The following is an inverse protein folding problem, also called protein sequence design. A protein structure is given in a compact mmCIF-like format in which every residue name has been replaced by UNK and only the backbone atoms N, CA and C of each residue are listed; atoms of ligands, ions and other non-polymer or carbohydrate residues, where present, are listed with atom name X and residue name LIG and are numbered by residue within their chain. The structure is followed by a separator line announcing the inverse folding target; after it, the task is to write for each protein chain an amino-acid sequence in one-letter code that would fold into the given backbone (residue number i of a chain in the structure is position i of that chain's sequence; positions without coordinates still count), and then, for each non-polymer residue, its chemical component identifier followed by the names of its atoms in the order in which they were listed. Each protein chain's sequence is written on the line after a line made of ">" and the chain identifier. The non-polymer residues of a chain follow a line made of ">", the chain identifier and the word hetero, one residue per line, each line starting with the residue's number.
data_IF_903883850819
#
_entry.id   IF_903883850819
#
_cell.length_a   1.000
_cell.length_b   1.000
_cell.length_c   1.000
_cell.angle_alpha   90.00
_cell.angle_beta   90.00
_cell.angle_gamma   90.00
#
_symmetry.space_group_name_H-M   'P 1'
#
loop_
_entity.id
_entity.type
_entity.pdbx_description
1 polymer ?
#
# COMPACT_ATOMS: atom_id res chain seq x y z
N UNK A 1 -15.90 55.71 -57.13
CA UNK A 1 -14.85 57.06 -56.52
C UNK A 1 -15.63 57.04 -54.67
N UNK A 2 -15.68 56.53 -53.72
CA UNK A 2 -14.20 56.20 -53.14
C UNK A 2 -14.46 55.14 -52.34
N UNK A 3 -12.82 54.46 -51.99
CA UNK A 3 -13.30 53.77 -50.68
C UNK A 3 -13.36 54.21 -49.57
N UNK A 4 -13.77 53.33 -48.30
CA UNK A 4 -13.02 53.58 -47.31
C UNK A 4 -13.24 51.82 -46.12
N UNK A 5 -12.40 51.28 -46.03
CA UNK A 5 -12.07 50.18 -44.71
C UNK A 5 -11.73 50.61 -43.65
N UNK A 6 -11.67 50.52 -42.52
CA UNK A 6 -11.78 49.96 -40.88
C UNK A 6 -11.93 48.43 -40.58
N UNK A 7 -11.56 47.58 -41.00
CA UNK A 7 -10.21 46.78 -39.82
C UNK A 7 -10.79 46.68 -38.66
N UNK A 8 -10.47 45.17 -38.10
CA UNK A 8 -10.61 44.26 -37.16
C UNK A 8 -11.73 44.29 -35.45
N UNK A 9 -11.85 43.29 -35.21
CA UNK A 9 -11.42 41.59 -34.88
C UNK A 9 -12.25 41.36 -34.61
N UNK A 10 -12.22 39.81 -35.16
CA UNK A 10 -13.24 38.24 -34.79
C UNK A 10 -11.86 37.88 -34.00
N UNK A 11 -11.70 37.82 -32.84
CA UNK A 11 -10.15 36.92 -32.41
C UNK A 11 -11.03 37.11 -31.00
N UNK A 12 -12.12 36.17 -30.45
CA UNK A 12 -12.63 35.49 -29.85
C UNK A 12 -13.45 33.88 -29.83
N UNK A 13 -12.49 33.08 -30.78
CA UNK A 13 -13.18 31.96 -30.77
C UNK A 13 -11.92 30.60 -30.83
N UNK A 14 -11.07 30.85 -29.04
CA UNK A 14 -9.83 30.23 -29.22
C UNK A 14 -9.61 29.69 -27.52
N UNK A 15 -10.98 29.66 -26.89
CA UNK A 15 -11.03 29.31 -25.78
C UNK A 15 -12.35 27.99 -25.44
N UNK A 16 -12.65 27.33 -26.48
CA UNK A 16 -13.47 26.35 -26.60
C UNK A 16 -12.66 24.76 -26.51
N UNK A 17 -11.83 24.33 -26.76
CA UNK A 17 -10.71 23.44 -27.36
C UNK A 17 -10.27 22.57 -26.06
N UNK A 18 -10.20 23.33 -24.59
CA UNK A 18 -9.26 22.97 -23.53
C UNK A 18 -10.10 21.81 -22.35
N UNK A 19 -11.50 21.71 -22.63
CA UNK A 19 -12.53 21.30 -22.01
C UNK A 19 -12.81 19.59 -21.61
N UNK A 20 -12.16 18.95 -22.84
CA UNK A 20 -12.22 17.30 -23.05
C UNK A 20 -11.03 16.82 -23.57
N UNK A 21 -9.71 17.35 -23.17
CA UNK A 21 -8.72 16.29 -22.42
C UNK A 21 -9.35 15.14 -21.59
N UNK A 22 -9.41 14.05 -21.98
CA UNK A 22 -9.75 12.72 -20.87
C UNK A 22 -8.83 13.14 -20.09
N UNK A 23 -9.02 13.53 -18.54
CA UNK A 23 -8.66 13.29 -17.27
C UNK A 23 -7.82 11.89 -17.37
N UNK A 24 -6.31 11.93 -17.75
CA UNK A 24 -5.23 10.79 -17.80
C UNK A 24 -5.68 10.44 -15.82
N UNK A 25 -6.60 9.81 -16.00
CA UNK A 25 -6.80 8.80 -14.54
C UNK A 25 -5.25 8.17 -14.61
N UNK A 26 -4.10 8.66 -13.89
CA UNK A 26 -3.33 7.46 -13.65
C UNK A 26 -3.79 5.76 -13.04
N UNK A 27 -4.51 5.35 -13.77
CA UNK A 27 -4.53 3.84 -13.69
C UNK A 27 -3.39 3.15 -14.42
N UNK A 28 -2.48 3.23 -14.45
CA UNK A 28 -1.49 3.03 -15.22
C UNK A 28 -1.19 1.72 -14.54
N UNK A 29 -1.40 0.83 -13.52
CA UNK A 29 -1.19 -0.14 -12.65
C UNK A 29 -2.78 -1.09 -12.56
N UNK A 30 -4.00 -0.75 -12.49
CA UNK A 30 -4.96 -1.68 -12.56
C UNK A 30 -5.47 -1.54 -11.32
N UNK A 31 -6.72 -2.06 -11.23
CA UNK A 31 -7.12 -2.54 -9.53
C UNK A 31 -6.39 -3.83 -9.37
N UNK A 32 -6.80 -3.97 -8.04
CA UNK A 32 -6.38 -5.51 -7.59
C UNK A 32 -6.80 -6.57 -7.95
N UNK A 33 -8.48 -6.31 -8.45
CA UNK A 33 -9.02 -7.44 -9.41
C UNK A 33 -8.33 -7.39 -10.48
N UNK A 34 -7.73 -6.50 -11.28
CA UNK A 34 -7.30 -6.22 -12.71
C UNK A 34 -5.82 -7.28 -12.68
N UNK A 35 -5.17 -7.31 -11.51
CA UNK A 35 -4.13 -7.58 -11.25
C UNK A 35 -4.31 -9.11 -10.85
N UNK A 36 -5.28 -9.94 -10.01
CA UNK A 36 -5.55 -11.32 -9.92
C UNK A 36 -6.51 -11.60 -10.76
N UNK A 37 -6.68 -10.94 -11.95
CA UNK A 37 -7.70 -11.76 -13.32
C UNK A 37 -6.40 -11.66 -14.08
N UNK A 38 -5.37 -11.18 -14.06
CA UNK A 38 -4.25 -11.64 -14.98
C UNK A 38 -3.79 -12.63 -15.03
N UNK A 39 -3.72 -13.52 -14.05
CA UNK A 39 -3.07 -14.52 -13.70
C UNK A 39 -4.04 -15.87 -13.58
N UNK A 40 -5.40 -15.87 -14.15
CA UNK A 40 -6.52 -17.23 -14.45
C UNK A 40 -5.69 -17.56 -15.63
N UNK A 41 -5.31 -18.63 -16.21
CA UNK A 41 -5.15 -19.26 -17.14
C UNK A 41 -3.75 -19.59 -17.10
N UNK A 42 -2.78 -19.07 -15.78
CA UNK A 42 -1.32 -19.17 -14.94
C UNK A 42 -1.43 -20.25 -14.45
N UNK A 43 0.30 -20.43 -14.65
CA UNK A 43 0.55 -21.46 -13.72
C UNK A 43 0.66 -20.90 -11.84
N UNK A 44 0.61 -21.75 -11.09
CA UNK A 44 0.51 -21.13 -10.04
C UNK A 44 2.47 -21.55 -9.30
N UNK A 45 3.05 -21.61 -10.15
CA UNK A 45 4.21 -21.95 -9.34
C UNK A 45 4.72 -20.34 -10.36
N UNK A 46 4.44 -20.15 -11.31
CA UNK A 46 4.68 -18.57 -11.57
C UNK A 46 4.07 -17.82 -10.61
N UNK A 47 3.04 -17.60 -10.17
CA UNK A 47 2.50 -16.94 -9.15
C UNK A 47 3.35 -16.93 -8.00
N UNK A 48 3.52 -17.92 -7.09
CA UNK A 48 4.27 -18.07 -5.81
C UNK A 48 5.95 -17.31 -6.73
N UNK A 49 6.52 -17.41 -7.54
CA UNK A 49 8.03 -17.22 -7.94
C UNK A 49 7.77 -15.93 -7.86
N UNK A 50 6.54 -14.93 -8.32
CA UNK A 50 6.57 -13.49 -8.43
C UNK A 50 6.19 -13.24 -7.42
N UNK A 51 4.93 -13.28 -6.45
CA UNK A 51 4.12 -13.08 -4.93
C UNK A 51 5.21 -13.54 -3.94
N UNK A 52 4.82 -12.07 -2.79
CA UNK A 52 5.65 -13.02 -1.63
C UNK A 52 5.38 -14.33 -1.24
N UNK A 53 6.32 -14.75 -0.84
CA UNK A 53 6.47 -16.44 0.23
C UNK A 53 6.58 -15.86 1.26
N UNK A 54 5.45 -16.21 2.15
CA UNK A 54 6.23 -15.18 3.71
C UNK A 54 4.77 -15.36 4.31
N UNK A 55 5.09 -14.71 5.99
CA UNK A 55 3.86 -14.66 6.67
C UNK A 55 3.00 -13.83 5.55
N UNK A 56 1.73 -14.25 5.55
CA UNK A 56 0.69 -14.13 4.88
C UNK A 56 0.43 -15.00 3.76
N UNK A 57 0.98 -15.91 2.82
CA UNK A 57 0.64 -16.86 2.61
C UNK A 57 -0.09 -18.10 3.14
N UNK A 58 -0.99 -18.77 3.16
CA UNK A 58 -1.47 -19.78 3.42
C UNK A 58 -2.30 -21.13 2.41
N UNK A 59 -1.77 -21.82 2.14
CA UNK A 59 -2.21 -23.02 0.90
C UNK A 59 -3.27 -24.00 1.52
N UNK A 60 -4.08 -24.40 1.35
CA UNK A 60 -5.10 -25.04 1.32
C UNK A 60 -5.72 -26.49 0.13
N UNK A 61 -5.64 -27.50 0.34
CA UNK A 61 -6.28 -28.44 -0.98
C UNK A 61 -6.97 -29.00 -0.45
N UNK A 62 -7.81 -29.01 -1.34
CA UNK A 62 -9.34 -29.53 -1.68
C UNK A 62 -9.15 -31.42 -2.05
N UNK A 63 -9.16 -32.43 -1.41
CA UNK A 63 -9.21 -33.89 -1.64
C UNK A 63 -10.08 -34.38 -2.28
N UNK A 64 -11.17 -33.00 -2.63
CA UNK A 64 -12.64 -33.80 -3.79
C UNK A 64 -12.37 -33.13 -4.80
N UNK A 65 -12.06 -32.06 -5.12
CA UNK A 65 -12.14 -31.75 -6.59
C UNK A 65 -10.64 -31.61 -6.94
N UNK A 66 -9.25 -31.94 -6.33
CA UNK A 66 -8.03 -32.13 -6.26
C UNK A 66 -7.24 -30.29 -6.87
N UNK A 67 -7.80 -29.47 -6.13
CA UNK A 67 -7.81 -28.01 -6.09
C UNK A 67 -6.86 -27.32 -5.08
N UNK A 68 -6.56 -26.59 -5.29
CA UNK A 68 -5.10 -25.71 -4.68
C UNK A 68 -5.96 -24.53 -4.14
N UNK A 69 -6.10 -24.15 -3.17
CA UNK A 69 -5.77 -22.80 -2.82
C UNK A 69 -4.82 -21.68 -2.20
N UNK A 70 -4.66 -20.40 -2.56
CA UNK A 70 -3.37 -19.84 -2.55
C UNK A 70 -3.80 -18.89 -2.20
N UNK A 71 -3.56 -18.81 -0.59
CA UNK A 71 -4.60 -17.36 0.18
C UNK A 71 -3.09 -16.46 0.73
N UNK A 72 -3.60 -15.37 -0.03
CA UNK A 72 -2.29 -14.10 0.47
C UNK A 72 -2.93 -13.03 1.46
N UNK A 73 -2.61 -13.19 2.15
CA UNK A 73 -3.24 -11.98 3.22
C UNK A 73 -2.34 -10.78 3.89
N UNK A 74 -2.64 -9.59 3.38
CA UNK A 74 -1.88 -8.72 3.41
C UNK A 74 -2.46 -7.48 4.74
N UNK A 75 -2.80 -8.37 5.81
CA UNK A 75 -3.19 -7.83 6.99
C UNK A 75 -2.15 -7.52 7.95
N UNK A 76 -1.98 -6.96 8.80
CA UNK A 76 -0.67 -7.21 10.13
C UNK A 76 -1.67 -8.13 11.00
N UNK A 77 -1.02 -9.69 11.75
CA UNK A 77 -1.32 -10.17 12.35
C UNK A 77 -1.34 -9.26 14.12
N UNK A 78 -2.05 -10.02 14.99
CA UNK A 78 -2.50 -9.16 16.03
C UNK A 78 -1.33 -9.23 16.98
N UNK A 79 -0.43 -8.39 17.75
CA UNK A 79 1.20 -8.29 18.16
C UNK A 79 0.74 -7.38 19.33
N UNK A 80 2.07 -7.76 20.71
CA UNK A 80 1.74 -6.46 21.65
C UNK A 80 3.28 -5.56 21.39
N UNK A 81 3.12 -4.26 21.39
CA UNK A 81 4.09 -3.39 21.38
C UNK A 81 4.01 -2.96 22.47
N UNK A 82 5.49 -3.08 22.88
CA UNK A 82 5.83 -1.92 24.12
C UNK A 82 6.39 -0.83 23.77
N UNK A 83 6.05 0.21 24.17
CA UNK A 83 5.63 1.69 23.86
C UNK A 83 6.82 2.72 25.33
N UNK A 84 8.00 3.23 24.69
CA UNK A 84 8.85 3.78 26.07
C UNK A 84 9.01 5.12 25.71
N UNK A 85 8.77 5.80 26.66
CA UNK A 85 8.82 7.38 26.77
C UNK A 85 9.81 7.43 27.91
N UNK A 86 10.13 9.01 28.28
CA UNK A 86 10.91 9.26 29.22
C UNK A 86 9.99 10.61 29.98
N UNK A 87 10.27 10.70 30.93
CA UNK A 87 9.66 12.21 31.51
C UNK A 87 11.02 12.79 32.55
N UNK A 88 11.04 13.87 32.32
CA UNK A 88 11.93 14.56 33.17
C UNK A 88 11.45 14.96 34.59
N UNK A 89 12.24 14.18 35.80
CA UNK A 89 12.06 14.22 36.95
C UNK A 89 12.62 15.44 37.87
N UNK A 90 12.85 15.06 39.07
CA UNK A 90 13.40 16.35 39.68
C UNK A 90 15.13 16.49 39.30
N UNK A 91 15.53 17.68 39.89
CA UNK A 91 16.89 18.11 39.89
C UNK A 91 17.77 17.12 40.94
N UNK A 92 18.77 16.33 40.78
CA UNK A 92 19.54 15.79 40.83
C UNK A 92 20.71 15.73 41.21
N UNK A 93 21.06 17.10 40.63
CA UNK A 93 22.42 18.02 40.99
C UNK A 93 22.84 18.88 40.16
N UNK A 94 23.87 19.60 40.04
CA UNK A 94 24.16 21.04 39.18
C UNK A 94 25.70 20.81 39.23
N UNK A 95 25.89 20.89 37.33
CA UNK A 95 27.35 20.91 37.08
C UNK A 95 27.22 22.31 37.57
N UNK A 96 28.44 22.90 37.63
CA UNK A 96 29.09 23.58 38.43
C UNK A 96 29.30 24.97 37.58
N UNK A 97 29.36 25.99 37.32
CA UNK A 97 29.55 26.34 36.13
C UNK A 97 31.10 27.67 36.80
N UNK A 98 31.61 27.86 35.39
CA UNK A 98 33.29 28.70 35.51
C UNK A 98 33.40 29.50 34.59
N UNK A 99 33.92 30.43 34.45
CA UNK A 99 34.25 31.85 33.63
C UNK A 99 33.67 32.56 33.40
N UNK A 100 32.16 33.11 34.06
CA UNK A 100 30.92 33.46 33.90
C UNK A 100 30.25 32.69 33.25
N UNK A 101 30.08 31.41 33.37
CA UNK A 101 28.65 30.76 32.92
C UNK A 101 28.34 29.97 33.68
N UNK A 102 26.79 30.19 34.27
CA UNK A 102 26.11 29.91 35.35
C UNK A 102 25.97 28.49 35.15
N UNK A 103 25.58 28.03 36.58
CA UNK A 103 25.25 26.38 36.44
C UNK A 103 24.40 26.11 36.39
N UNK A 104 24.58 24.74 35.57
CA UNK A 104 23.33 24.09 34.75
C UNK A 104 22.64 23.00 35.88
N UNK A 105 21.44 22.80 35.85
CA UNK A 105 20.85 21.38 36.60
C UNK A 105 20.89 20.87 35.89
N UNK A 106 20.99 19.48 36.30
CA UNK A 106 21.12 17.95 36.35
C UNK A 106 19.65 17.43 36.48
N UNK A 107 19.21 16.67 35.95
CA UNK A 107 17.06 16.91 35.99
C UNK A 107 17.34 14.77 35.64
N UNK A 108 16.62 14.14 36.94
CA UNK A 108 16.53 12.96 36.59
C UNK A 108 15.80 12.73 35.60
N UNK A 109 15.75 11.34 34.78
CA UNK A 109 15.03 10.98 34.04
C UNK A 109 14.41 9.95 34.13
N UNK A 110 12.91 9.56 34.38
CA UNK A 110 12.30 8.43 34.15
C UNK A 110 11.60 8.12 33.13
N UNK A 111 12.34 6.32 33.11
CA UNK A 111 12.03 5.94 31.49
C UNK A 111 10.63 4.92 31.91
N UNK A 112 9.82 5.14 31.32
CA UNK A 112 8.44 4.03 31.18
C UNK A 112 8.39 3.22 30.21
N UNK A 113 7.37 2.66 30.19
CA UNK A 113 7.28 1.12 29.09
C UNK A 113 5.49 1.05 29.45
N UNK A 114 5.39 0.43 28.26
CA UNK A 114 4.20 -0.09 28.62
C UNK A 114 3.69 -1.09 27.09
N UNK A 115 3.10 -2.05 27.72
CA UNK A 115 2.45 -2.85 26.57
C UNK A 115 1.33 -2.44 26.24
N UNK A 116 1.29 -2.43 24.62
CA UNK A 116 -0.22 -2.31 23.83
C UNK A 116 -0.48 -2.90 22.99
N UNK A 117 -1.76 -3.93 23.36
CA UNK A 117 -2.34 -4.85 22.88
C UNK A 117 -2.57 -3.96 21.12
N UNK A 118 -2.22 -4.32 20.26
CA UNK A 118 -2.15 -4.09 18.30
C UNK A 118 -3.15 -4.73 18.07
N UNK A 119 -4.44 -4.75 17.46
CA UNK A 119 -5.44 -5.91 16.93
C UNK A 119 -4.95 -6.32 15.74
N UNK A 120 -5.47 -7.37 15.20
CA UNK A 120 -5.21 -7.90 13.98
C UNK A 120 -5.73 -6.92 12.52
N UNK A 121 -5.25 -6.65 11.66
CA UNK A 121 -5.99 -5.88 10.96
C UNK A 121 -6.12 -6.65 9.09
N UNK A 122 -7.39 -6.54 8.61
CA UNK A 122 -7.45 -7.48 7.79
C UNK A 122 -7.52 -5.96 6.29
N UNK A 123 -6.67 -6.03 5.90
CA UNK A 123 -6.18 -4.75 4.82
C UNK A 123 -7.13 -5.39 3.19
N UNK A 124 -6.08 -6.75 2.90
CA UNK A 124 -7.01 -7.48 2.00
C UNK A 124 -6.95 -9.17 2.05
N UNK A 125 -7.43 -9.76 1.49
CA UNK A 125 -7.08 -11.32 1.19
C UNK A 125 -7.21 -11.54 -0.13
N UNK A 126 -6.57 -12.24 -0.91
CA UNK A 126 -6.63 -12.74 -2.25
C UNK A 126 -6.06 -14.41 -2.42
N UNK A 127 -7.16 -15.20 -2.59
CA UNK A 127 -7.06 -16.33 -2.59
C UNK A 127 -7.46 -16.87 -4.11
N UNK A 128 -5.91 -17.15 -4.81
CA UNK A 128 -6.45 -18.17 -6.29
C UNK A 128 -6.57 -19.26 -6.03
N UNK A 129 -7.38 -19.95 -7.31
CA UNK A 129 -7.26 -21.72 -6.93
C UNK A 129 -7.35 -22.16 -8.02
N UNK A 130 -6.02 -22.94 -8.41
CA UNK A 130 -5.66 -23.73 -8.89
C UNK A 130 -6.48 -24.87 -9.50
N UNK A 131 -6.88 -25.55 -10.72
CA UNK A 131 -7.03 -27.03 -10.60
C UNK A 131 -5.95 -27.75 -10.57
N UNK A 132 -6.01 -29.46 -10.84
CA UNK A 132 -4.90 -30.14 -10.45
C UNK A 132 -3.82 -30.20 -11.14
N UNK A 133 -3.84 -29.28 -12.51
CA UNK A 133 -2.95 -29.31 -13.25
C UNK A 133 -1.84 -28.07 -12.66
N UNK A 134 -1.88 -27.03 -12.00
CA UNK A 134 -1.59 -26.20 -11.16
C UNK A 134 -1.78 -25.18 -11.99
N UNK A 135 -3.05 -25.06 -12.80
CA UNK A 135 -3.03 -23.88 -13.55
C UNK A 135 -4.31 -23.23 -12.72
N UNK A 136 -4.10 -21.32 -12.40
CA UNK A 136 -5.32 -21.14 -11.96
C UNK A 136 -6.33 -20.65 -12.27
N UNK A 137 -7.70 -20.86 -12.33
CA UNK A 137 -8.89 -21.51 -12.73
C UNK A 137 -9.86 -20.01 -12.13
N UNK A 138 -9.88 -19.65 -10.89
CA UNK A 138 -10.46 -18.61 -10.36
C UNK A 138 -10.07 -17.78 -9.66
N UNK A 139 -10.28 -16.79 -8.66
CA UNK A 139 -9.44 -15.62 -7.53
C UNK A 139 -11.26 -15.60 -6.65
N UNK A 140 -10.58 -15.07 -5.32
CA UNK A 140 -11.67 -14.51 -4.55
C UNK A 140 -10.87 -13.56 -3.91
N UNK A 141 -11.56 -12.25 -3.74
CA UNK A 141 -10.73 -11.30 -2.26
C UNK A 141 -11.95 -11.05 -1.36
N UNK A 142 -11.15 -10.79 -0.53
CA UNK A 142 -11.57 -9.84 0.73
C UNK A 142 -11.14 -8.96 1.21
N UNK A 143 -11.61 -7.97 1.64
CA UNK A 143 -10.85 -7.02 2.18
C UNK A 143 -11.25 -5.55 1.79
N UNK A 144 -11.14 -4.43 2.23
CA UNK A 144 -11.32 -3.04 1.86
C UNK A 144 -10.40 -2.59 1.15
N UNK A 145 -8.99 -2.82 1.24
CA UNK A 145 -7.74 -2.03 0.97
C UNK A 145 -6.73 -2.51 0.10
N UNK A 146 -7.56 -3.12 -0.64
CA UNK A 146 -6.50 -4.81 -1.88
C UNK A 146 -5.93 -3.69 -2.72
N UNK A 147 -6.55 -2.87 -3.46
CA UNK A 147 -5.59 -2.03 -4.23
C UNK A 147 -4.11 -1.19 -3.53
N UNK A 148 -4.39 -0.80 -2.40
CA UNK A 148 -2.76 -0.54 -1.99
C UNK A 148 -1.96 -1.42 -2.05
N UNK A 149 -2.47 -2.65 -1.66
CA UNK A 149 -1.35 -3.53 -1.50
C UNK A 149 -0.46 -4.32 -2.89
N UNK A 150 -1.87 -4.08 -3.60
CA UNK A 150 -1.54 -5.26 -5.29
C UNK A 150 -0.32 -4.54 -5.88
N UNK A 151 -1.04 -3.09 -5.75
CA UNK A 151 -0.34 -2.05 -7.29
C UNK A 151 1.30 -2.53 -7.66
N UNK A 152 1.72 -3.15 -6.84
CA UNK A 152 3.11 -3.28 -7.10
C UNK A 152 3.58 -4.99 -7.51
N UNK A 153 2.50 -5.55 -7.36
CA UNK A 153 2.92 -6.82 -7.65
C UNK A 153 2.91 -7.53 -8.97
N UNK A 154 4.12 -8.95 -8.68
CA UNK A 154 3.55 -9.26 -10.17
C UNK A 154 3.02 -9.76 -10.64
N UNK A 155 3.05 -9.54 -12.27
CA UNK A 155 1.98 -9.88 -13.16
C UNK A 155 2.23 -11.38 -14.32
N UNK A 156 1.73 -11.91 -14.54
CA UNK A 156 2.06 -13.17 -15.04
C UNK A 156 2.61 -12.64 -16.51
N UNK A 157 4.28 -13.53 -16.61
CA UNK A 157 5.14 -13.10 -18.08
C UNK A 157 4.02 -13.48 -19.19
N UNK A 158 4.39 -13.10 -19.96
CA UNK A 158 3.41 -13.13 -22.03
C UNK A 158 4.20 -14.48 -21.81
N UNK A 159 3.34 -15.91 -22.12
CA UNK A 159 3.56 -17.00 -22.46
C UNK A 159 3.98 -17.13 -23.30
#
# INVERSE_FOLDING_TARGET
>A
MTAFRPHSLPALCAIALLALAPQASADVFGSAETIARSWIGHDASELIMQWPVGKGLYTAENTETLETAYTYNFGTEAYYRTNYWSTQGGVIGVVGGGNGVAPTPIFQEYQHSEEVFVPAQHHCEITFIADSSGTITRYDFAGSKCNDHVRSWGRPKKR
#
